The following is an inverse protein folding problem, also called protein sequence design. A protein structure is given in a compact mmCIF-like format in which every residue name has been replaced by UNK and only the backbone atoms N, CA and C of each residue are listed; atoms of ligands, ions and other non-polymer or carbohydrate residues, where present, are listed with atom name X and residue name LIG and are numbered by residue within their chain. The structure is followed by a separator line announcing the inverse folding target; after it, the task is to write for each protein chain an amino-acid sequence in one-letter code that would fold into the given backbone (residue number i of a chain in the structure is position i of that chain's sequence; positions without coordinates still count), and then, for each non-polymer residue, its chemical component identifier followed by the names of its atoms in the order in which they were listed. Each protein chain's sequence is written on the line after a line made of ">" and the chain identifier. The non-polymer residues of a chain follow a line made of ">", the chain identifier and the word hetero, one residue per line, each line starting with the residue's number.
data_IF_850464538217
#
_entry.id   IF_850464538217
#
_cell.length_a   1.000
_cell.length_b   1.000
_cell.length_c   1.000
_cell.angle_alpha   90.00
_cell.angle_beta   90.00
_cell.angle_gamma   90.00
#
_symmetry.space_group_name_H-M   'P 1'
#
loop_
_entity.id
_entity.type
_entity.pdbx_description
1 polymer ?
#
# COMPACT_ATOMS: atom_id res chain seq x y z
N UNK A 1 -51.21 23.39 -1.87
CA UNK A 1 -50.97 21.78 -2.13
C UNK A 1 -49.64 22.41 -3.15
N UNK A 2 -48.26 21.45 -2.65
CA UNK A 2 -47.19 21.35 -2.52
C UNK A 2 -45.98 21.13 -3.41
N UNK A 3 -46.06 22.65 -3.92
CA UNK A 3 -44.67 22.25 -4.91
C UNK A 3 -43.15 22.64 -4.09
N UNK A 4 -43.15 22.51 -2.66
CA UNK A 4 -41.89 22.49 -1.84
C UNK A 4 -41.61 20.81 -2.08
N UNK A 5 -42.44 19.51 -1.91
CA UNK A 5 -41.75 18.60 -2.24
C UNK A 5 -41.62 17.99 -2.95
N UNK A 6 -41.44 18.31 -4.57
CA UNK A 6 -40.90 17.91 -5.77
C UNK A 6 -39.10 18.24 -5.68
N UNK A 7 -39.00 19.37 -5.16
CA UNK A 7 -37.46 19.56 -4.99
C UNK A 7 -36.35 18.58 -3.61
N UNK A 8 -37.64 18.59 -2.92
CA UNK A 8 -36.85 18.04 -1.73
C UNK A 8 -36.40 16.22 -2.37
N UNK A 9 -37.16 15.50 -3.10
CA UNK A 9 -37.02 14.52 -3.67
C UNK A 9 -35.58 14.21 -4.70
N UNK A 10 -35.72 15.59 -5.54
CA UNK A 10 -34.56 15.59 -5.96
C UNK A 10 -32.75 15.56 -6.03
N UNK A 11 -32.92 16.45 -4.72
CA UNK A 11 -31.78 15.80 -4.04
C UNK A 11 -31.20 14.94 -3.42
N UNK A 12 -32.36 13.97 -2.59
CA UNK A 12 -32.12 12.80 -2.54
C UNK A 12 -32.03 11.78 -3.08
N UNK A 13 -31.63 12.01 -4.37
CA UNK A 13 -31.14 11.14 -5.90
C UNK A 13 -29.68 11.46 -6.03
N UNK A 14 -28.96 12.08 -5.30
CA UNK A 14 -27.52 12.04 -5.22
C UNK A 14 -26.81 11.05 -4.50
N UNK A 15 -27.42 9.18 -4.93
CA UNK A 15 -26.97 8.19 -4.61
C UNK A 15 -25.77 8.08 -4.67
N UNK A 16 -24.70 8.50 -3.44
CA UNK A 16 -23.39 7.82 -3.03
C UNK A 16 -23.29 6.87 -4.18
N UNK A 17 -22.88 6.61 -5.65
CA UNK A 17 -21.81 5.89 -6.15
C UNK A 17 -20.87 5.53 -5.42
N UNK A 18 -20.89 4.61 -4.46
CA UNK A 18 -19.58 4.62 -3.76
C UNK A 18 -19.35 2.86 -4.94
N UNK A 19 -19.05 3.60 -5.65
CA UNK A 19 -17.49 2.92 -6.86
C UNK A 19 -16.88 1.88 -6.28
N UNK A 20 -16.70 0.81 -6.29
CA UNK A 20 -16.14 -0.54 -5.60
C UNK A 20 -14.53 0.08 -5.59
N UNK A 21 -14.27 0.55 -4.06
CA UNK A 21 -13.10 0.65 -3.91
C UNK A 21 -12.11 -0.66 -4.21
N UNK A 22 -11.38 -1.10 -5.45
CA UNK A 22 -10.90 -2.29 -5.52
C UNK A 22 -9.44 -1.41 -4.18
N UNK A 23 -9.34 -2.17 -3.39
CA UNK A 23 -8.42 -2.09 -2.55
C UNK A 23 -7.05 -2.94 -3.52
N UNK A 24 -6.03 -2.07 -3.36
CA UNK A 24 -4.56 -2.61 -3.91
C UNK A 24 -4.83 -4.43 -3.27
N UNK A 25 -4.96 -5.23 -3.70
CA UNK A 25 -4.48 -6.70 -3.96
C UNK A 25 -3.65 -6.82 -4.55
N UNK A 26 -2.80 -8.00 -5.28
CA UNK A 26 -1.77 -8.31 -5.84
C UNK A 26 -2.20 -7.21 -7.34
N UNK A 27 -2.91 -7.09 -8.01
CA UNK A 27 -3.41 -6.13 -9.07
C UNK A 27 -2.67 -5.17 -8.81
N UNK A 28 -3.61 -4.87 -8.04
CA UNK A 28 -3.32 -3.03 -7.56
C UNK A 28 -1.57 -2.91 -7.36
N UNK A 29 -1.13 -3.62 -6.75
CA UNK A 29 0.67 -3.41 -6.78
C UNK A 29 1.38 -3.63 -7.65
N UNK A 30 0.87 -4.52 -8.93
CA UNK A 30 1.32 -4.94 -9.78
C UNK A 30 1.22 -3.95 -10.81
N UNK A 31 -0.03 -2.99 -10.87
CA UNK A 31 -0.76 -2.27 -11.77
C UNK A 31 0.24 -0.65 -11.74
N UNK A 32 0.34 -0.44 -10.18
CA UNK A 32 1.29 0.98 -9.53
C UNK A 32 2.54 0.89 -9.86
N UNK A 33 3.17 0.04 -9.28
CA UNK A 33 4.20 -1.18 -10.33
C UNK A 33 4.71 -0.82 -11.64
N UNK A 34 3.73 -0.61 -12.92
CA UNK A 34 3.38 -1.01 -13.96
C UNK A 34 3.25 0.50 -14.73
N UNK A 35 2.59 1.46 -14.17
CA UNK A 35 2.67 2.89 -14.38
C UNK A 35 4.20 3.39 -13.69
N UNK A 36 4.90 3.27 -12.75
CA UNK A 36 5.89 3.54 -12.42
C UNK A 36 6.95 2.95 -13.28
N UNK A 37 7.11 1.89 -13.94
CA UNK A 37 8.25 1.76 -15.23
C UNK A 37 7.67 2.69 -15.92
N UNK A 38 6.76 2.85 -16.63
CA UNK A 38 6.80 4.15 -17.80
C UNK A 38 7.48 5.70 -17.33
N UNK A 39 7.45 5.83 -16.45
CA UNK A 39 8.14 7.12 -15.83
C UNK A 39 9.08 6.86 -15.81
N UNK A 40 10.15 6.01 -15.45
CA UNK A 40 11.61 6.31 -15.25
C UNK A 40 12.49 6.37 -16.33
N UNK A 41 13.25 7.24 -15.57
CA UNK A 41 14.73 7.41 -16.44
C UNK A 41 15.42 6.11 -16.52
N UNK A 42 15.71 6.16 -17.99
CA UNK A 42 16.86 4.61 -18.15
C UNK A 42 17.76 4.58 -17.57
N UNK A 43 18.97 5.37 -16.59
CA UNK A 43 19.54 5.14 -15.73
C UNK A 43 18.99 4.08 -14.55
N UNK A 44 17.47 4.96 -14.64
CA UNK A 44 16.57 4.34 -13.29
C UNK A 44 16.39 3.18 -13.82
N UNK A 45 15.97 2.69 -15.27
CA UNK A 45 15.51 1.59 -15.49
C UNK A 45 16.72 0.19 -15.36
N UNK A 46 17.81 0.72 -16.22
CA UNK A 46 19.08 -0.13 -15.60
C UNK A 46 19.41 -0.45 -14.21
N UNK A 47 19.56 0.65 -13.46
CA UNK A 47 19.46 0.30 -12.08
C UNK A 47 18.75 -0.51 -11.51
N UNK A 48 17.46 -0.21 -12.00
CA UNK A 48 16.09 -1.75 -11.25
C UNK A 48 16.43 -3.15 -11.99
N UNK A 49 17.08 -2.84 -12.96
CA UNK A 49 17.50 -4.58 -14.14
C UNK A 49 18.39 -5.15 -13.32
N UNK A 50 19.16 -4.54 -12.93
CA UNK A 50 20.76 -4.84 -11.92
C UNK A 50 20.55 -5.45 -10.54
N UNK A 51 19.69 -4.79 -10.24
CA UNK A 51 19.08 -5.08 -8.49
C UNK A 51 18.52 -5.92 -8.22
N UNK A 52 16.97 -5.77 -9.26
CA UNK A 52 16.25 -7.05 -9.24
C UNK A 52 16.83 -8.73 -9.71
N UNK A 53 16.39 -9.53 -9.19
CA UNK A 53 16.19 -10.82 -9.46
C UNK A 53 16.41 -11.66 -11.10
N UNK A 54 17.29 -11.66 -11.58
CA UNK A 54 17.66 -11.90 -12.81
C UNK A 54 16.82 -12.36 -13.77
N UNK A 55 15.28 -13.53 -12.95
CA UNK A 55 14.14 -14.08 -13.58
C UNK A 55 13.23 -13.18 -14.17
N UNK A 56 13.10 -11.60 -13.48
CA UNK A 56 11.88 -10.94 -13.37
C UNK A 56 12.51 -9.68 -14.28
N UNK A 57 13.68 -9.65 -15.37
CA UNK A 57 14.24 -8.90 -16.39
C UNK A 57 14.29 -7.37 -15.92
N UNK A 58 14.48 -7.04 -14.38
CA UNK A 58 13.80 -5.33 -14.29
C UNK A 58 12.55 -5.36 -14.38
N UNK A 59 11.16 -6.23 -14.78
CA UNK A 59 10.15 -6.03 -14.24
C UNK A 59 9.55 -6.07 -12.88
N UNK A 60 9.84 -5.00 -12.12
CA UNK A 60 9.14 -4.62 -10.70
C UNK A 60 7.82 -4.73 -10.86
N UNK A 61 6.67 -5.26 -11.50
CA UNK A 61 5.08 -5.54 -11.02
C UNK A 61 5.23 -7.04 -10.54
N UNK A 62 6.06 -7.77 -11.40
CA UNK A 62 6.14 -9.26 -10.70
C UNK A 62 6.71 -9.18 -8.92
N UNK A 63 7.11 -8.30 -8.40
CA UNK A 63 7.74 -8.27 -7.11
C UNK A 63 7.27 -7.52 -6.13
N UNK A 64 6.21 -6.92 -6.64
CA UNK A 64 5.76 -5.20 -6.20
C UNK A 64 4.26 -5.98 -5.19
N UNK A 65 3.88 -7.40 -4.79
CA UNK A 65 3.23 -7.58 -4.08
C UNK A 65 3.95 -8.58 -2.69
N UNK A 66 5.30 -8.81 -3.71
CA UNK A 66 6.45 -9.99 -2.21
C UNK A 66 6.28 -9.37 -0.66
N UNK A 67 6.25 -7.59 -0.11
CA UNK A 67 6.03 -7.76 1.24
C UNK A 67 5.05 -7.97 1.84
N UNK A 68 3.50 -8.09 0.92
CA UNK A 68 2.74 -9.23 1.12
C UNK A 68 2.71 -10.75 1.49
N UNK A 69 3.35 -11.07 0.51
CA UNK A 69 3.55 -12.76 0.35
C UNK A 69 4.58 -12.81 0.99
N UNK A 70 5.58 -12.41 1.93
CA UNK A 70 6.01 -12.89 2.74
C UNK A 70 5.63 -13.06 4.11
N UNK A 71 4.49 -12.51 4.31
CA UNK A 71 3.82 -12.97 5.67
C UNK A 71 2.94 -13.88 5.46
N UNK A 72 2.73 -14.96 4.77
CA UNK A 72 1.62 -15.86 4.49
C UNK A 72 2.51 -17.14 4.57
N UNK A 73 2.18 -18.18 4.91
CA UNK A 73 2.92 -19.49 5.05
C UNK A 73 3.04 -20.53 3.77
N UNK A 74 1.67 -20.07 2.91
CA UNK A 74 1.34 -20.52 1.26
C UNK A 74 2.62 -20.09 0.44
N UNK A 75 3.09 -18.42 0.66
CA UNK A 75 3.98 -17.85 0.10
C UNK A 75 5.46 -17.73 0.54
N UNK A 76 5.89 -18.08 1.83
CA UNK A 76 6.93 -18.23 2.53
C UNK A 76 6.77 -19.44 3.90
N UNK A 77 6.72 -20.52 2.99
CA UNK A 77 6.52 -21.45 4.66
C UNK A 77 7.76 -21.81 5.37
N UNK A 78 8.47 -21.65 5.14
CA UNK A 78 9.62 -21.69 6.49
C UNK A 78 10.04 -19.64 7.21
N UNK A 79 9.47 -18.92 6.13
CA UNK A 79 10.44 -17.73 6.72
C UNK A 79 9.44 -16.92 7.02
N UNK A 80 7.83 -16.88 7.04
CA UNK A 80 6.95 -15.67 7.22
C UNK A 80 6.85 -15.37 8.24
N UNK A 81 7.21 -16.16 9.92
CA UNK A 81 7.66 -15.31 10.99
C UNK A 81 8.78 -14.68 11.07
N UNK A 82 9.52 -14.21 10.42
CA UNK A 82 11.00 -13.75 10.56
C UNK A 82 10.29 -11.93 10.34
N UNK A 83 8.85 -12.09 9.55
CA UNK A 83 8.52 -11.12 8.46
C UNK A 83 7.38 -10.39 9.21
N UNK A 84 7.13 -10.70 10.31
CA UNK A 84 5.83 -10.18 11.08
C UNK A 84 6.50 -8.85 11.85
N UNK A 85 7.25 -8.63 11.79
CA UNK A 85 7.82 -7.13 12.56
C UNK A 85 7.32 -6.29 11.02
N UNK A 86 7.08 -6.16 10.22
CA UNK A 86 6.98 -5.46 9.05
C UNK A 86 5.64 -5.29 8.57
N UNK A 87 4.98 -6.06 9.33
CA UNK A 87 3.18 -6.16 8.71
C UNK A 87 2.71 -4.53 9.66
N UNK A 88 3.38 -3.45 10.76
CA UNK A 88 2.72 -2.52 10.92
C UNK A 88 2.87 -1.49 9.65
N UNK A 89 3.87 -1.97 8.97
CA UNK A 89 4.83 -1.11 8.09
C UNK A 89 3.62 -0.47 6.87
N UNK A 90 2.80 -1.82 6.45
CA UNK A 90 1.70 -1.40 5.24
C UNK A 90 0.65 -0.16 5.79
N UNK A 91 0.50 0.10 6.42
CA UNK A 91 -0.59 0.87 6.80
C UNK A 91 -0.31 2.29 8.05
N UNK A 92 -0.83 3.07 8.42
CA UNK A 92 -1.19 3.98 9.39
C UNK A 92 -2.47 3.98 10.15
N UNK A 93 -2.40 3.99 11.21
CA UNK A 93 -4.03 4.18 11.85
C UNK A 93 -4.16 5.73 12.69
N UNK A 94 -5.04 6.34 12.21
CA UNK A 94 -5.28 8.08 12.57
C UNK A 94 -6.79 7.20 13.49
N UNK A 95 -6.50 8.35 14.94
CA UNK A 95 -7.72 8.67 15.14
C UNK A 95 -8.77 8.38 14.59
N UNK A 96 -10.21 7.92 15.52
CA UNK A 96 -11.35 7.68 14.81
C UNK A 96 -11.80 8.89 13.94
N UNK A 97 -12.46 9.20 13.07
CA UNK A 97 -13.10 10.35 12.56
C UNK A 97 -12.39 11.88 12.39
N UNK A 98 -10.78 11.55 12.40
CA UNK A 98 -9.92 12.63 12.81
C UNK A 98 -9.63 13.23 11.64
N UNK A 99 -9.62 12.27 10.35
CA UNK A 99 -9.28 12.43 8.96
C UNK A 99 -7.76 13.04 9.05
N UNK A 100 -7.18 13.25 9.31
CA UNK A 100 -5.87 14.34 9.75
C UNK A 100 -4.93 13.37 10.07
N UNK A 101 -3.81 13.17 9.72
CA UNK A 101 -2.25 12.40 9.89
C UNK A 101 -1.98 13.22 10.56
N UNK A 102 -0.85 12.93 11.69
CA UNK A 102 -0.05 13.57 12.54
C UNK A 102 1.07 12.67 13.21
N UNK A 103 2.46 12.82 12.20
CA UNK A 103 3.77 11.28 12.44
C UNK A 103 3.51 11.54 13.94
N UNK A 104 3.56 12.67 14.88
CA UNK A 104 4.44 12.22 16.08
C UNK A 104 3.68 11.72 17.25
N UNK A 105 1.64 11.70 16.07
CA UNK A 105 1.17 10.71 16.87
C UNK A 105 0.95 9.46 16.64
N UNK A 106 0.84 9.05 15.13
CA UNK A 106 0.21 8.10 14.02
C UNK A 106 1.40 7.14 13.55
N UNK A 107 2.60 8.29 13.54
CA UNK A 107 3.73 6.83 13.29
C UNK A 107 5.11 6.54 14.66
N UNK A 108 4.84 6.96 15.49
CA UNK A 108 5.80 6.19 16.90
C UNK A 108 6.63 5.39 16.48
N UNK A 109 7.89 5.82 16.77
CA UNK A 109 9.23 5.18 16.21
C UNK A 109 9.06 4.91 14.58
N UNK A 110 8.71 5.67 14.01
CA UNK A 110 8.75 5.19 12.74
C UNK A 110 8.20 3.96 12.44
N UNK A 111 7.44 3.07 13.21
CA UNK A 111 6.96 1.87 12.71
C UNK A 111 5.32 1.88 11.95
N UNK A 112 5.56 2.96 11.02
CA UNK A 112 4.23 2.92 10.13
C UNK A 112 4.91 2.82 8.72
N UNK A 113 4.03 3.10 7.84
CA UNK A 113 4.18 3.17 6.46
C UNK A 113 4.87 4.26 5.88
N UNK A 114 4.52 5.58 6.82
CA UNK A 114 5.52 6.94 6.32
C UNK A 114 7.01 6.40 6.27
N UNK A 115 6.95 6.03 8.33
CA UNK A 115 8.11 5.59 8.40
C UNK A 115 9.19 4.85 7.39
N UNK A 116 8.39 3.85 7.40
CA UNK A 116 8.93 2.69 6.19
C UNK A 116 9.65 3.34 5.06
N UNK A 117 8.77 4.04 4.25
CA UNK A 117 8.83 4.76 3.17
C UNK A 117 9.61 5.79 2.86
N UNK A 118 9.90 6.44 4.42
CA UNK A 118 11.17 7.13 4.85
C UNK A 118 12.83 6.72 4.97
N UNK A 119 12.68 5.25 5.61
CA UNK A 119 13.74 4.20 5.72
C UNK A 119 14.37 3.54 4.44
N UNK A 120 13.30 2.96 4.10
CA UNK A 120 13.85 2.10 2.56
C UNK A 120 14.23 2.90 1.51
N UNK A 121 13.95 4.23 1.44
CA UNK A 121 14.37 5.07 0.48
C UNK A 121 15.52 5.46 0.75
N UNK A 122 16.26 6.03 2.00
CA UNK A 122 17.45 5.67 3.08
C UNK A 122 18.51 4.34 2.58
N UNK A 123 17.73 3.69 2.88
CA UNK A 123 18.50 1.96 2.37
C UNK A 123 18.43 2.00 1.04
N UNK A 124 17.83 1.90 -0.05
CA UNK A 124 18.00 1.82 -1.15
C UNK A 124 19.41 2.96 -1.72
N UNK A 125 19.62 4.03 -1.39
CA UNK A 125 20.54 5.13 -1.68
C UNK A 125 21.52 4.76 -0.81
N UNK A 126 21.57 4.02 0.04
CA UNK A 126 22.90 3.69 0.68
C UNK A 126 23.96 2.49 -0.08
N UNK A 127 24.56 3.03 -0.14
CA UNK A 127 25.70 2.19 -1.21
C UNK A 127 26.37 1.31 -0.22
N UNK A 128 26.48 1.49 1.03
CA UNK A 128 27.44 0.43 2.11
C UNK A 128 26.69 -0.88 2.48
N UNK A 129 24.99 -0.72 1.89
CA UNK A 129 24.53 -1.83 1.88
C UNK A 129 24.71 -2.65 0.91
N UNK A 130 24.43 -4.25 1.16
CA UNK A 130 24.85 -5.39 0.41
C UNK A 130 23.84 -4.98 -0.83
N UNK A 131 24.06 -5.98 -1.80
CA UNK A 131 22.65 -5.96 -2.19
C UNK A 131 21.38 -6.93 -2.65
N UNK A 132 21.46 -7.71 -1.86
CA UNK A 132 20.37 -8.01 -0.56
C UNK A 132 19.58 -6.70 -0.05
N UNK A 133 20.03 -6.56 0.48
CA UNK A 133 19.54 -5.65 1.46
C UNK A 133 19.18 -4.05 0.45
N UNK A 134 19.08 -3.86 -0.48
CA UNK A 134 19.25 -3.12 -1.30
C UNK A 134 17.93 -3.05 -2.34
N UNK A 135 17.99 -4.83 -2.36
CA UNK A 135 17.15 -5.53 -3.39
C UNK A 135 15.56 -5.30 -2.58
N UNK A 136 16.12 -6.03 -1.66
CA UNK A 136 15.22 -6.01 -0.40
C UNK A 136 14.18 -4.22 0.02
N UNK A 137 15.08 -2.99 -0.01
CA UNK A 137 14.87 -2.18 0.48
C UNK A 137 14.14 -1.61 -1.02
N UNK A 138 14.11 -1.94 -2.45
CA UNK A 138 13.32 -1.78 -3.65
C UNK A 138 12.02 -2.33 -3.69
N UNK A 139 12.28 -3.49 -3.08
CA UNK A 139 11.08 -4.04 -3.51
C UNK A 139 9.99 -3.70 -2.25
N UNK A 140 10.40 -3.41 -0.58
CA UNK A 140 9.77 -2.64 -0.17
C UNK A 140 8.90 -1.09 -0.17
N UNK A 141 9.74 -0.20 -1.24
CA UNK A 141 9.57 0.90 -1.44
C UNK A 141 8.48 0.78 -2.29
N UNK A 142 8.70 -0.10 -3.08
CA UNK A 142 7.36 0.03 -4.63
C UNK A 142 5.94 -0.76 -3.83
N UNK A 143 6.38 -1.51 -3.03
CA UNK A 143 5.20 -1.88 -2.06
C UNK A 143 4.54 -0.88 -1.29
N UNK A 144 4.98 -0.06 -0.78
CA UNK A 144 4.62 0.83 0.25
C UNK A 144 4.46 2.00 -0.01
N UNK A 145 4.54 2.81 -1.28
CA UNK A 145 4.25 3.73 -2.31
C UNK A 145 2.85 3.10 -3.03
N UNK A 146 2.48 1.76 -3.06
CA UNK A 146 1.01 1.79 -3.52
C UNK A 146 0.12 1.70 -2.43
N UNK A 147 0.49 1.24 -0.95
CA UNK A 147 -0.02 1.08 0.06
C UNK A 147 -0.58 2.34 0.20
N UNK A 148 0.35 3.32 0.60
CA UNK A 148 0.18 4.30 1.38
C UNK A 148 -1.03 5.25 0.43
N UNK A 149 -0.83 5.19 -0.70
CA UNK A 149 -2.38 5.37 -1.84
C UNK A 149 -3.35 5.10 -1.87
N UNK A 150 -3.71 3.86 -1.19
CA UNK A 150 -4.89 3.35 -0.35
C UNK A 150 -5.30 3.80 0.46
N UNK A 151 -6.69 4.70 0.48
CA UNK A 151 -7.01 5.38 1.17
C UNK A 151 -7.77 4.38 2.60
N UNK A 152 -7.63 3.22 2.93
CA UNK A 152 -8.28 2.42 3.98
C UNK A 152 -6.58 1.91 4.86
N UNK A 153 -5.79 1.94 4.29
CA UNK A 153 -4.16 1.71 4.37
C UNK A 153 -3.82 3.14 5.42
N UNK A 154 -4.59 4.16 5.48
CA UNK A 154 -4.69 4.95 6.19
C UNK A 154 -5.92 6.03 7.31
N UNK A 155 -6.09 4.73 7.39
CA UNK A 155 -7.54 4.80 8.25
C UNK A 155 -8.02 4.77 9.26
N UNK A 156 -9.15 4.67 10.10
CA UNK A 156 -9.39 4.51 11.56
C UNK A 156 -8.56 3.38 12.62
N UNK A 157 -8.38 3.78 13.46
CA UNK A 157 -8.06 2.65 14.75
C UNK A 157 -8.70 1.55 14.91
N UNK A 158 -10.21 2.07 15.29
CA UNK A 158 -10.87 1.02 15.96
C UNK A 158 -11.40 0.02 15.02
N UNK A 159 -11.45 0.23 13.70
CA UNK A 159 -11.94 -0.92 12.42
C UNK A 159 -10.92 -1.53 11.70
N UNK A 160 -9.72 -1.06 12.31
CA UNK A 160 -8.28 -1.69 11.86
C UNK A 160 -8.82 -1.36 9.58
N UNK A 161 -8.85 0.67 9.67
CA UNK A 161 -8.76 1.16 8.37
C UNK A 161 -9.54 -0.24 7.24
N UNK A 162 -10.84 -0.02 8.31
CA UNK A 162 -12.28 -0.62 7.67
C UNK A 162 -12.40 -2.17 7.71
N UNK A 163 -11.38 -3.20 8.22
CA UNK A 163 -11.26 -4.48 7.43
C UNK A 163 -12.23 -4.86 8.80
N UNK A 164 -12.64 -4.56 9.95
CA UNK A 164 -13.83 -4.63 10.87
C UNK A 164 -15.04 -4.52 10.20
N UNK A 165 -15.08 -3.53 9.19
CA UNK A 165 -16.17 -3.20 8.52
C UNK A 165 -16.82 -4.42 7.50
N UNK A 166 -17.99 -5.22 8.13
CA UNK A 166 -18.32 -5.96 7.02
C UNK A 166 -19.37 -5.11 5.46
N UNK A 167 -18.72 -5.44 4.61
CA UNK A 167 -19.52 -5.28 3.71
C UNK A 167 -20.92 -5.83 3.40
N UNK A 168 -21.81 -5.53 1.94
CA UNK A 168 -22.71 -6.87 1.55
C UNK A 168 -22.31 -7.64 0.78
N UNK A 169 -21.31 -7.96 0.34
CA UNK A 169 -20.66 -8.85 -0.88
C UNK A 169 -20.94 -10.53 -0.23
N UNK A 170 -21.38 -10.86 -0.90
CA UNK A 170 -22.12 -12.16 -0.46
C UNK A 170 -21.30 -13.44 -1.07
N UNK A 171 -19.93 -12.92 -1.33
CA UNK A 171 -19.12 -13.29 -2.00
C UNK A 171 -17.61 -13.64 -0.95
N UNK A 172 -17.54 -12.65 -0.21
CA UNK A 172 -16.04 -12.57 0.70
C UNK A 172 -16.73 -13.02 2.14
#
# INVERSE_FOLDING_TARGET
>A
MPLGKLIFHFFLLATIVVTKTHSWGAVGHAFVARIAMTFLTDSSKTFIKDILPWYVYGNMSMLASWPDNILYPDTNPVGYLNWDWSKPLHYVNTPDYVCQYVPSRDCVEDNCIDGAIQNYTKRLANTALDHVQRQEALQFLVHYVGDIHQPLHSGFTSDRGGNSVRGDDPES
#
